data_IF_144244004696
#
_entry.id   IF_144244004696
#
_cell.length_a   1.000
_cell.length_b   1.000
_cell.length_c   1.000
_cell.angle_alpha   90.00
_cell.angle_beta   90.00
_cell.angle_gamma   90.00
#
_symmetry.space_group_name_H-M   'P 1'
#
loop_
_entity.id
_entity.type
_entity.pdbx_description
1 polymer ?
#
# COMPACT_ATOMS: atom_id res chain seq x y z
N UNK A 1 53.41 2.42 27.46
CA UNK A 1 52.76 1.89 26.25
C UNK A 1 51.29 1.57 25.97
N UNK A 2 51.34 0.74 26.70
CA UNK A 2 49.84 -0.15 26.54
C UNK A 2 49.18 0.46 26.83
N UNK A 3 48.86 1.55 27.72
CA UNK A 3 47.99 2.22 28.65
C UNK A 3 47.88 3.52 28.03
N UNK A 4 48.87 3.93 27.30
CA UNK A 4 48.62 5.08 25.92
C UNK A 4 47.93 4.89 25.42
N UNK A 5 47.82 4.25 24.55
CA UNK A 5 47.39 3.70 23.21
C UNK A 5 45.84 3.10 23.50
N UNK A 6 45.96 2.53 25.01
CA UNK A 6 44.17 2.32 25.07
C UNK A 6 43.24 3.48 25.39
N UNK A 7 43.77 4.77 25.72
CA UNK A 7 43.48 5.92 25.88
C UNK A 7 43.45 6.68 24.69
N UNK A 8 44.47 6.57 23.81
CA UNK A 8 44.14 7.11 22.10
C UNK A 8 42.77 6.44 21.68
N UNK A 9 42.73 4.97 21.55
CA UNK A 9 42.04 4.19 21.09
C UNK A 9 40.22 4.65 21.49
N UNK A 10 40.24 4.69 22.75
CA UNK A 10 38.97 5.41 23.55
C UNK A 10 38.31 6.50 22.91
N UNK A 11 39.95 7.64 23.34
CA UNK A 11 39.35 8.82 22.82
C UNK A 11 39.10 9.21 21.23
N UNK A 12 39.90 8.64 20.38
CA UNK A 12 39.27 8.28 19.15
C UNK A 12 37.71 7.43 18.62
N UNK A 13 37.18 6.84 19.53
CA UNK A 13 35.97 6.01 19.82
C UNK A 13 34.78 7.34 20.44
N UNK A 14 35.42 8.00 21.43
CA UNK A 14 34.35 8.87 22.11
C UNK A 14 34.61 10.20 20.72
N UNK A 15 35.60 10.21 20.02
CA UNK A 15 35.22 12.07 19.21
C UNK A 15 34.57 11.26 18.19
N UNK A 16 34.51 10.07 17.36
CA UNK A 16 33.93 9.74 16.46
C UNK A 16 32.05 9.51 16.97
N UNK A 17 31.82 8.97 18.64
CA UNK A 17 30.45 9.31 18.98
C UNK A 17 30.15 10.51 19.10
N UNK A 18 31.04 11.43 19.14
CA UNK A 18 30.26 12.66 19.19
C UNK A 18 30.47 13.57 17.95
N UNK A 19 30.70 13.31 17.06
CA UNK A 19 31.02 13.88 15.54
C UNK A 19 29.94 13.13 14.50
N UNK A 20 29.80 11.79 15.01
CA UNK A 20 28.64 10.79 14.05
C UNK A 20 27.59 11.04 15.21
N UNK A 21 26.58 12.27 14.69
CA UNK A 21 24.84 12.46 15.52
C UNK A 21 24.66 11.47 15.20
N UNK A 22 24.12 10.79 16.07
CA UNK A 22 23.27 9.19 16.49
C UNK A 22 22.10 10.00 15.49
N UNK A 23 21.98 8.54 14.33
CA UNK A 23 21.09 8.51 13.55
C UNK A 23 19.98 8.53 14.35
N UNK A 24 19.35 9.20 14.82
CA UNK A 24 17.64 9.42 15.13
C UNK A 24 17.32 10.06 13.83
N UNK A 25 16.60 8.63 12.90
CA UNK A 25 16.08 8.59 12.41
C UNK A 25 14.75 9.23 12.42
N UNK A 26 14.25 10.22 11.95
CA UNK A 26 13.14 10.73 12.23
C UNK A 26 12.08 9.34 11.73
N UNK A 27 11.18 9.40 12.76
CA UNK A 27 10.33 8.01 13.34
C UNK A 27 9.13 8.25 11.95
N UNK A 28 8.55 7.47 10.79
CA UNK A 28 8.07 7.87 9.80
C UNK A 28 6.69 8.42 10.16
N UNK A 29 6.38 9.49 9.61
CA UNK A 29 5.16 9.79 9.61
C UNK A 29 3.89 8.85 10.23
N UNK A 30 3.72 7.56 9.43
CA UNK A 30 3.20 6.53 9.01
C UNK A 30 2.36 5.77 10.43
N UNK A 31 4.05 5.49 11.10
CA UNK A 31 3.51 4.35 12.26
C UNK A 31 2.51 4.60 13.43
N UNK A 32 2.40 6.05 13.61
CA UNK A 32 0.86 6.30 14.70
C UNK A 32 -0.56 6.19 13.97
N UNK A 33 -0.68 6.00 12.16
CA UNK A 33 -1.53 5.46 11.96
C UNK A 33 -2.88 4.63 12.35
N UNK A 34 -3.53 4.79 11.94
CA UNK A 34 -4.61 3.71 11.81
C UNK A 34 -4.39 2.44 11.04
N UNK A 35 -4.10 2.48 9.93
CA UNK A 35 -3.60 1.58 9.09
C UNK A 35 -2.05 1.14 9.24
N UNK A 36 -1.22 1.42 10.01
CA UNK A 36 0.02 0.82 11.02
C UNK A 36 -0.89 -0.05 12.06
N UNK A 37 -1.65 0.23 12.54
CA UNK A 37 -2.32 -0.78 13.76
C UNK A 37 -2.73 -1.77 13.04
N UNK A 38 -3.75 -1.56 11.97
CA UNK A 38 -4.47 -2.41 11.41
C UNK A 38 -3.21 -3.41 11.01
N UNK A 39 -2.71 -3.34 9.92
CA UNK A 39 -1.71 -4.42 9.32
C UNK A 39 -1.32 -5.26 10.77
N UNK A 40 -0.26 -4.35 11.68
CA UNK A 40 0.51 -4.96 12.78
C UNK A 40 -0.44 -6.29 13.68
N UNK A 41 -2.18 -5.36 14.00
CA UNK A 41 -2.50 -6.36 14.49
C UNK A 41 -2.98 -7.91 13.33
N UNK A 42 -3.11 -7.35 12.21
CA UNK A 42 -3.47 -8.91 11.23
C UNK A 42 -1.77 -9.73 11.03
N UNK A 43 -0.68 -9.16 11.51
CA UNK A 43 0.47 -9.90 11.29
C UNK A 43 0.35 -10.60 12.86
N UNK A 44 0.20 -10.15 13.80
CA UNK A 44 0.19 -10.52 15.17
C UNK A 44 -1.05 -12.10 15.06
N UNK A 45 -1.81 -11.70 14.70
CA UNK A 45 -3.29 -12.55 14.40
C UNK A 45 -2.67 -14.03 13.65
N UNK A 46 -1.66 -13.70 12.22
CA UNK A 46 -2.07 -14.61 11.53
C UNK A 46 -0.44 -15.54 12.47
N UNK A 47 0.32 -14.92 13.35
CA UNK A 47 1.30 -15.24 13.93
C UNK A 47 0.34 -16.29 15.32
N UNK A 48 -0.55 -15.90 16.01
CA UNK A 48 -0.74 -16.48 16.95
C UNK A 48 -1.82 -17.85 16.40
N UNK A 49 -2.57 -17.52 14.89
CA UNK A 49 -2.94 -18.83 14.39
C UNK A 49 -1.89 -19.61 13.65
N UNK A 50 -0.90 -18.96 13.43
CA UNK A 50 0.14 -20.19 13.01
C UNK A 50 0.53 -21.09 14.51
N UNK A 51 0.91 -20.73 15.66
CA UNK A 51 1.30 -20.96 16.82
C UNK A 51 0.17 -21.96 17.11
N UNK A 52 -1.20 -21.92 16.75
CA UNK A 52 -2.05 -22.88 17.38
C UNK A 52 -2.44 -24.06 16.71
N UNK A 53 -2.33 -25.05 17.78
CA UNK A 53 -2.28 -27.03 17.03
C UNK A 53 -3.21 -27.00 16.31
N UNK A 54 -4.65 -26.54 16.41
CA UNK A 54 -6.25 -26.64 15.72
C UNK A 54 -6.75 -25.45 15.02
N UNK A 55 -5.49 -24.48 14.61
CA UNK A 55 -6.05 -24.04 13.76
C UNK A 55 -5.65 -24.24 12.17
N UNK A 56 -6.99 -24.88 11.17
CA UNK A 56 -6.98 -25.31 9.92
C UNK A 56 -6.72 -24.31 9.19
N UNK A 57 -5.65 -23.36 8.99
CA UNK A 57 -4.90 -22.90 8.34
C UNK A 57 -3.66 -23.24 7.65
N UNK A 58 -4.05 -22.98 5.73
CA UNK A 58 -3.40 -23.59 5.22
C UNK A 58 -1.58 -22.52 5.18
N UNK A 59 -0.42 -23.38 5.41
CA UNK A 59 0.71 -22.52 5.98
C UNK A 59 1.19 -22.30 4.69
N UNK A 60 1.03 -22.52 3.71
CA UNK A 60 1.55 -21.60 2.42
C UNK A 60 1.09 -20.48 2.16
N UNK A 61 -0.62 -20.36 2.17
CA UNK A 61 -1.18 -19.01 2.25
C UNK A 61 -0.73 -17.98 3.54
N UNK A 62 -0.60 -18.67 4.66
CA UNK A 62 -0.43 -18.00 6.18
C UNK A 62 1.01 -17.08 5.69
N UNK A 63 2.13 -17.67 4.93
CA UNK A 63 3.33 -17.12 4.82
C UNK A 63 3.41 -16.00 3.86
N UNK A 64 2.56 -16.41 2.44
CA UNK A 64 2.26 -15.11 1.74
C UNK A 64 1.57 -14.62 2.21
N UNK A 65 0.12 -14.31 3.04
CA UNK A 65 -0.18 -13.12 3.53
C UNK A 65 0.65 -12.30 4.86
N UNK A 66 1.55 -13.48 5.06
CA UNK A 66 2.20 -12.71 6.54
C UNK A 66 3.25 -11.78 5.24
N UNK A 67 3.78 -12.26 4.56
CA UNK A 67 5.04 -11.42 3.67
C UNK A 67 4.45 -10.23 3.00
N UNK A 68 3.31 -10.66 2.58
CA UNK A 68 2.71 -8.81 2.50
C UNK A 68 2.30 -7.61 3.03
N UNK A 69 1.63 -8.30 4.00
CA UNK A 69 1.45 -7.74 5.38
C UNK A 69 2.82 -7.23 5.97
N UNK A 70 3.66 -7.61 6.35
CA UNK A 70 5.55 -7.12 6.51
C UNK A 70 5.98 -6.13 5.10
N UNK A 71 5.73 -6.33 3.98
CA UNK A 71 6.16 -5.86 3.26
C UNK A 71 5.21 -4.17 3.29
N UNK A 72 3.54 -4.15 3.58
CA UNK A 72 3.21 -3.18 3.66
C UNK A 72 3.88 -2.28 5.22
N UNK A 73 3.71 -2.88 6.30
CA UNK A 73 4.02 -2.68 7.10
C UNK A 73 5.63 -1.66 7.05
N UNK A 74 6.68 -2.40 6.37
CA UNK A 74 8.16 -2.01 6.23
C UNK A 74 7.55 -0.44 5.66
N UNK A 75 7.14 -0.20 4.44
CA UNK A 75 6.27 0.97 3.69
C UNK A 75 6.18 1.58 4.91
N UNK A 76 5.07 1.73 5.57
CA UNK A 76 4.61 2.49 6.39
C UNK A 76 6.06 2.72 7.68
N UNK A 77 7.35 2.10 7.80
CA UNK A 77 7.98 2.36 8.69
C UNK A 77 9.13 3.63 8.28
N UNK A 78 9.47 3.01 6.88
CA UNK A 78 10.04 3.91 5.68
C UNK A 78 9.83 4.56 4.96
N UNK A 79 8.64 5.27 5.03
CA UNK A 79 8.39 6.16 3.82
C UNK A 79 7.76 7.57 4.70
N UNK A 80 8.17 8.83 3.88
CA UNK A 80 7.69 9.86 4.61
C UNK A 80 7.06 10.68 3.32
N UNK A 81 6.42 9.88 2.55
CA UNK A 81 5.76 10.55 1.38
C UNK A 81 4.54 9.89 1.45
N UNK A 82 3.58 11.11 1.21
CA UNK A 82 2.08 10.13 1.19
C UNK A 82 2.14 9.01 0.26
N UNK A 83 1.13 7.82 0.28
CA UNK A 83 0.93 6.47 -0.93
C UNK A 83 0.38 7.86 -2.21
N UNK A 84 0.53 6.86 -3.20
CA UNK A 84 0.29 7.45 -4.90
C UNK A 84 0.03 6.37 -5.73
N UNK A 85 -0.99 6.67 -6.66
CA UNK A 85 -1.28 5.70 -7.67
C UNK A 85 -0.58 6.08 -9.17
N UNK A 86 -0.23 5.12 -9.74
CA UNK A 86 0.54 5.68 -11.36
C UNK A 86 -0.79 4.33 -12.11
N UNK A 87 -1.52 5.25 -13.24
CA UNK A 87 -1.83 4.10 -14.32
C UNK A 87 -1.19 4.23 -15.49
N UNK A 88 -0.86 2.85 -15.12
CA UNK A 88 0.13 1.91 -16.48
C UNK A 88 -1.02 1.00 -17.40
N UNK A 89 -2.40 1.06 -17.29
CA UNK A 89 -2.79 -0.09 -17.31
C UNK A 89 -3.57 0.29 -19.14
N UNK A 90 -3.43 1.17 -20.01
CA UNK A 90 -4.12 1.71 -20.82
C UNK A 90 -5.63 1.75 -21.04
N UNK A 91 -5.78 2.38 -20.24
CA UNK A 91 -7.56 2.78 -19.61
C UNK A 91 -7.29 4.14 -18.63
N UNK A 92 -8.76 4.38 -18.77
CA UNK A 92 -8.96 5.03 -17.62
C UNK A 92 -9.34 4.17 -15.97
N UNK A 93 -8.77 4.73 -15.20
CA UNK A 93 -8.71 4.21 -14.01
C UNK A 93 -9.36 4.72 -12.65
N UNK A 94 -9.89 3.76 -11.86
CA UNK A 94 -11.07 4.25 -10.16
C UNK A 94 -9.82 4.79 -9.56
N UNK A 95 -9.59 5.86 -9.13
CA UNK A 95 -8.15 6.03 -7.48
C UNK A 95 -9.40 6.27 -6.53
N UNK A 96 -9.32 6.12 -5.19
CA UNK A 96 -9.80 6.98 -3.77
C UNK A 96 -9.03 7.84 -3.66
N UNK A 97 -9.28 9.18 -3.89
CA UNK A 97 -8.51 9.66 -3.28
C UNK A 97 -8.88 10.25 -1.90
N UNK A 98 -7.64 10.84 -0.99
CA UNK A 98 -8.04 11.72 0.18
C UNK A 98 -7.12 12.78 0.46
N UNK A 99 -7.76 13.66 0.86
CA UNK A 99 -6.94 15.28 0.48
C UNK A 99 -6.04 15.14 1.93
N UNK A 100 -4.44 15.94 1.81
CA UNK A 100 -3.71 16.06 3.11
C UNK A 100 -4.82 16.55 4.00
N UNK A 101 -5.40 17.40 4.03
CA UNK A 101 -6.30 18.63 5.29
C UNK A 101 -7.49 17.93 5.55
N UNK A 102 -7.71 16.42 4.54
CA UNK A 102 -9.33 15.69 4.59
C UNK A 102 -9.44 15.22 6.49
N UNK A 103 -10.55 15.72 6.96
CA UNK A 103 -10.89 15.20 8.33
C UNK A 103 -11.18 13.78 8.65
N UNK A 104 -10.62 13.23 9.83
CA UNK A 104 -9.96 11.61 10.19
C UNK A 104 -11.43 11.17 9.88
N UNK A 105 -12.35 11.58 9.91
CA UNK A 105 -13.67 10.87 9.60
C UNK A 105 -14.62 11.02 8.01
N UNK A 106 -13.72 12.15 7.39
CA UNK A 106 -14.06 12.22 5.93
C UNK A 106 -13.60 11.08 5.14
N UNK A 107 -14.29 10.13 4.02
CA UNK A 107 -14.45 9.46 3.35
C UNK A 107 -13.84 9.91 2.31
N UNK A 108 -12.69 9.11 1.83
CA UNK A 108 -12.11 8.92 0.16
C UNK A 108 -13.04 9.01 -0.55
N UNK A 109 -12.52 10.13 -1.73
CA UNK A 109 -13.40 10.46 -2.84
C UNK A 109 -12.91 9.88 -4.06
N UNK A 110 -13.92 9.30 -4.99
CA UNK A 110 -13.33 8.62 -6.15
C UNK A 110 -13.38 9.52 -7.10
N UNK A 111 -12.47 9.35 -7.70
CA UNK A 111 -11.90 10.17 -8.92
C UNK A 111 -11.14 9.07 -10.31
N UNK A 112 -11.06 9.84 -11.24
CA UNK A 112 -10.75 8.87 -12.90
C UNK A 112 -9.42 9.44 -13.15
N UNK A 113 -8.24 8.89 -12.91
CA UNK A 113 -6.62 9.00 -13.69
C UNK A 113 -6.97 8.21 -14.89
N UNK A 114 -6.45 9.23 -15.42
CA UNK A 114 -5.65 8.81 -16.98
C UNK A 114 -4.73 7.88 -17.38
N UNK A 115 -4.48 7.43 -18.37
CA UNK A 115 -3.56 6.61 -18.57
C UNK A 115 -2.29 7.52 -18.40
N UNK A 116 -1.37 6.29 -18.47
CA UNK A 116 -0.12 7.42 -18.27
C UNK A 116 0.20 8.63 -16.79
N UNK A 117 -0.42 8.82 -15.83
CA UNK A 117 -0.93 9.70 -15.09
C UNK A 117 -0.37 8.76 -14.09
N UNK A 118 0.02 9.97 -12.95
CA UNK A 118 -0.04 9.93 -11.49
C UNK A 118 -0.62 10.37 -10.09
N UNK A 119 -1.58 10.08 -9.43
CA UNK A 119 -1.76 11.74 -8.40
C UNK A 119 -1.05 12.15 -7.87
N UNK A 120 -1.31 13.45 -7.98
CA UNK A 120 -0.80 14.57 -7.13
C UNK A 120 -0.71 14.43 -5.87
N UNK A 121 0.61 14.88 -5.35
CA UNK A 121 1.04 14.48 -3.42
C UNK A 121 0.58 15.46 -2.64
N UNK A 122 -0.04 16.18 -3.09
CA UNK A 122 -1.12 17.23 -2.04
C UNK A 122 -2.49 15.77 -1.33
N UNK A 123 -2.83 14.99 -2.17
CA UNK A 123 -3.54 13.55 -2.19
C UNK A 123 -3.07 12.38 -1.86
N UNK A 124 -3.22 11.57 -0.92
CA UNK A 124 -3.53 10.40 -0.23
C UNK A 124 -3.92 9.44 -1.14
N UNK A 125 -3.37 8.60 -2.19
CA UNK A 125 -3.78 7.44 -3.19
C UNK A 125 -4.54 6.53 -1.90
N UNK A 126 -5.84 6.37 -1.58
CA UNK A 126 -5.76 5.03 -0.31
C UNK A 126 -6.58 3.73 -1.36
N UNK A 127 -6.68 3.91 -2.05
CA UNK A 127 -6.94 2.71 -2.75
C UNK A 127 -7.29 2.99 -4.70
N UNK A 128 -7.73 1.66 -4.92
CA UNK A 128 -8.21 1.31 -6.34
C UNK A 128 -9.81 1.03 -6.72
N UNK A 129 -10.57 1.54 -7.28
CA UNK A 129 -11.70 0.69 -8.02
C UNK A 129 -11.64 0.30 -9.22
N UNK A 130 -12.14 -1.42 -9.04
CA UNK A 130 -12.03 -1.95 -10.05
C UNK A 130 -13.18 -2.46 -10.60
N UNK A 131 -13.79 -2.31 -11.52
CA UNK A 131 -15.50 -2.58 -12.12
C UNK A 131 -15.64 -4.28 -12.03
N UNK A 132 -16.61 -4.48 -12.50
CA UNK A 132 -16.74 -5.97 -12.02
C UNK A 132 -16.71 -6.11 -14.13
N UNK A 133 -16.07 -7.70 -13.84
CA UNK A 133 -15.85 -7.79 -15.28
C UNK A 133 -14.05 -7.98 -15.67
N UNK A 134 -13.85 -7.05 -14.95
CA UNK A 134 -12.04 -6.58 -14.57
C UNK A 134 -11.37 -8.28 -14.47
N UNK A 135 -10.33 -8.45 -15.14
CA UNK A 135 -9.42 -9.61 -14.82
C UNK A 135 -8.05 -8.70 -14.07
N UNK A 136 -8.27 -9.18 -12.86
CA UNK A 136 -7.01 -8.95 -12.07
C UNK A 136 -6.58 -10.44 -11.15
N UNK A 137 -4.84 -10.09 -11.33
CA UNK A 137 -4.09 -10.47 -10.04
C UNK A 137 -3.75 -9.56 -9.50
N UNK A 138 -4.00 -9.79 -7.92
CA UNK A 138 -4.00 -9.45 -7.05
C UNK A 138 -2.32 -9.53 -6.30
N UNK A 139 -1.37 -10.59 -6.78
CA UNK A 139 -0.39 -10.41 -6.51
C UNK A 139 0.73 -11.25 -8.12
N UNK A 140 1.80 -11.34 -8.61
CA UNK A 140 2.32 -11.76 -9.21
C UNK A 140 2.26 -12.77 -9.90
N UNK A 141 2.10 -13.59 -8.79
CA UNK A 141 2.60 -15.44 -8.96
C UNK A 141 0.89 -15.57 -8.59
N UNK A 142 0.14 -15.17 -8.51
CA UNK A 142 -1.57 -15.91 -8.32
C UNK A 142 -2.22 -15.79 -10.19
N UNK A 143 -2.70 -16.20 -10.00
CA UNK A 143 -3.82 -16.61 -11.33
C UNK A 143 -4.67 -15.62 -11.41
N UNK A 144 -5.26 -14.87 -12.13
CA UNK A 144 -6.18 -13.95 -12.62
C UNK A 144 -7.63 -14.28 -13.39
N UNK A 145 -8.32 -13.71 -12.03
CA UNK A 145 -9.31 -13.78 -11.75
C UNK A 145 -10.20 -12.41 -12.40
N UNK A 146 -11.63 -13.25 -12.98
CA UNK A 146 -12.06 -12.13 -13.58
C UNK A 146 -13.61 -12.02 -12.48
N UNK A 147 -13.34 -10.65 -12.32
CA UNK A 147 -14.28 -9.97 -11.12
C UNK A 147 -15.75 -10.37 -11.23
N UNK A 148 -16.42 -10.78 -10.64
CA UNK A 148 -18.23 -11.05 -10.78
C UNK A 148 -19.04 -9.48 -10.03
N UNK A 149 -17.73 -8.56 -9.25
CA UNK A 149 -18.78 -8.12 -8.68
C UNK A 149 -17.12 -6.86 -8.51
N UNK A 150 -17.50 -5.34 -8.45
CA UNK A 150 -17.14 -4.42 -8.65
C UNK A 150 -15.95 -4.51 -6.64
N UNK A 151 -15.09 -4.13 -6.88
CA UNK A 151 -13.89 -4.10 -5.79
C UNK A 151 -13.62 -2.67 -5.85
N UNK A 152 -13.49 -2.57 -4.39
CA UNK A 152 -12.03 -1.40 -4.05
C UNK A 152 -11.07 -2.16 -3.15
N UNK A 153 -10.20 -1.95 -3.77
CA UNK A 153 -8.48 -2.04 -3.43
C UNK A 153 -7.91 -0.91 -2.57
N UNK A 154 -7.99 -1.33 -0.90
CA UNK A 154 -6.93 -0.05 0.18
C UNK A 154 -6.02 -0.15 -0.14
N UNK A 155 -5.16 0.66 -0.19
CA UNK A 155 -3.89 0.64 0.31
C UNK A 155 -3.66 1.44 1.08
N UNK A 156 -2.12 0.95 1.89
CA UNK A 156 -1.81 1.91 3.16
C UNK A 156 -0.85 3.18 2.95
N UNK A 157 -0.78 4.20 3.74
CA UNK A 157 -0.09 5.16 3.46
C UNK A 157 1.19 5.23 3.10
N UNK A 158 2.14 5.41 2.23
CA UNK A 158 3.47 5.77 1.48
C UNK A 158 3.87 5.29 0.86
N UNK A 159 2.71 3.74 0.24
CA UNK A 159 2.75 3.10 -1.43
C UNK A 159 2.73 3.92 -1.94
N UNK A 160 3.40 3.40 -3.22
CA UNK A 160 3.74 4.00 -5.06
C UNK A 160 3.26 2.69 -5.27
N UNK A 161 1.94 2.70 -5.86
CA UNK A 161 0.73 1.85 -6.42
C UNK A 161 0.98 2.17 -7.78
N UNK A 162 1.60 1.08 -8.78
CA UNK A 162 1.46 0.93 -10.18
C UNK A 162 0.38 -0.21 -10.33
N UNK A 163 -0.47 0.66 -11.26
CA UNK A 163 -1.62 -0.26 -11.82
C UNK A 163 -1.00 -0.62 -13.63
N UNK A 164 -0.96 -2.06 -13.89
CA UNK A 164 -0.60 -2.12 -15.10
C UNK A 164 -1.38 -3.48 -15.55
N UNK A 165 -1.59 -3.31 -17.10
CA UNK A 165 -2.20 -4.21 -17.85
C UNK A 165 -1.11 -5.44 -18.47
N UNK A 166 -1.40 -6.76 -17.78
CA UNK A 166 -0.44 -7.61 -18.73
C UNK A 166 -0.74 -8.04 -20.28
N UNK A 167 -0.03 -7.53 -21.34
CA UNK A 167 -0.43 -7.55 -22.57
C UNK A 167 -0.82 -9.05 -23.14
N UNK A 168 0.01 -10.18 -22.08
CA UNK A 168 0.01 -11.61 -22.54
C UNK A 168 -1.76 -12.25 -22.04
N UNK A 169 -1.86 -11.75 -20.76
CA UNK A 169 -3.14 -11.55 -20.45
C UNK A 169 -5.04 -10.90 -20.40
N UNK A 170 -4.09 -9.87 -20.34
CA UNK A 170 -4.97 -8.52 -20.38
C UNK A 170 -5.55 -8.79 -19.02
N UNK A 171 -4.64 -8.95 -17.89
CA UNK A 171 -5.02 -8.88 -16.15
C UNK A 171 -4.45 -7.33 -16.22
N UNK A 172 -5.25 -6.94 -15.28
CA UNK A 172 -4.53 -5.98 -14.21
C UNK A 172 -3.64 -6.72 -13.54
N UNK A 173 -2.63 -6.21 -13.18
CA UNK A 173 -1.70 -6.47 -11.75
C UNK A 173 -1.30 -4.90 -11.03
N UNK A 174 -0.97 -5.60 -10.12
CA UNK A 174 -0.12 -4.28 -9.20
C UNK A 174 0.87 -4.81 -8.50
N UNK A 175 1.69 -3.80 -8.59
CA UNK A 175 3.54 -4.02 -8.15
C UNK A 175 3.00 -4.25 -6.71
N UNK A 176 1.80 -4.02 -5.58
CA UNK A 176 2.41 -4.16 -4.50
C UNK A 176 0.53 -4.66 -4.21
N UNK A 177 0.90 -5.53 -2.71
CA UNK A 177 -0.35 -6.33 -2.31
C UNK A 177 -1.20 -5.08 -1.87
N UNK A 178 -2.78 -5.22 -2.15
CA UNK A 178 -3.46 -4.63 -1.35
C UNK A 178 -3.59 -5.10 0.09
N UNK A 179 -3.68 -3.85 0.99
CA UNK A 179 -3.69 -3.86 2.07
C UNK A 179 -5.31 -4.58 3.08
N UNK A 180 -6.16 -4.12 2.07
CA UNK A 180 -7.83 -4.85 1.94
C UNK A 180 -8.30 -4.49 0.77
N UNK A 181 -9.06 -5.69 0.40
CA UNK A 181 -10.05 -5.89 -0.53
C UNK A 181 -11.48 -5.72 -0.06
N UNK A 182 -12.10 -4.60 -0.76
CA UNK A 182 -13.69 -4.30 -0.25
C UNK A 182 -14.54 -4.52 -1.26
N UNK A 183 -15.76 -4.95 -1.14
CA UNK A 183 -17.15 -5.05 -2.09
C UNK A 183 -18.44 -4.39 -1.65
N UNK A 184 -18.98 -3.78 -2.20
CA UNK A 184 -19.88 -3.52 -2.13
C UNK A 184 -20.53 -3.73 -1.13
N UNK A 185 -21.02 -1.89 -0.37
CA UNK A 185 -21.52 -2.72 1.36
C UNK A 185 -20.20 -2.81 1.91
N UNK A 186 -19.06 -3.45 1.79
CA UNK A 186 -18.12 -3.27 3.01
C UNK A 186 -17.23 -1.98 3.30
N UNK A 187 -17.09 -1.59 4.18
CA UNK A 187 -16.57 0.10 4.93
C UNK A 187 -17.01 0.95 4.43
N UNK A 188 -16.51 2.05 4.32
CA UNK A 188 -16.66 3.28 4.45
C UNK A 188 -16.54 4.05 2.71
N UNK A 189 -15.98 2.92 1.79
CA UNK A 189 -15.56 3.56 0.47
C UNK A 189 -17.54 3.56 -0.19
N UNK A 190 -17.33 4.46 -0.64
CA UNK A 190 -18.57 4.44 -1.93
C UNK A 190 -18.39 3.33 -3.15
N UNK A 191 -18.76 2.34 -3.56
CA UNK A 191 -18.33 1.17 -4.49
C UNK A 191 -19.42 1.58 -5.51
N UNK A 192 -19.26 2.04 -6.57
CA UNK A 192 -19.89 2.24 -7.61
C UNK A 192 -20.16 0.67 -8.66
N UNK A 193 -21.22 0.90 -9.25
CA UNK A 193 -21.63 -0.33 -10.07
C UNK A 193 -21.25 0.23 -11.75
N UNK A 194 -20.57 0.69 -11.99
CA UNK A 194 -20.16 1.49 -13.12
C UNK A 194 -19.33 -0.18 -14.07
N UNK A 195 -19.51 0.09 -14.96
CA UNK A 195 -18.49 -0.99 -15.95
C UNK A 195 -17.45 -0.10 -16.19
N UNK A 196 -16.29 -1.35 -17.40
CA UNK A 196 -15.11 -0.11 -17.85
C UNK A 196 -15.32 0.62 -18.97
N UNK A 197 -16.11 0.36 -19.57
CA UNK A 197 -16.38 1.41 -20.31
C UNK A 197 -17.34 2.60 -20.55
N UNK A 198 -18.31 2.55 -19.07
CA UNK A 198 -18.42 3.76 -18.58
C UNK A 198 -17.67 4.60 -18.02
N UNK A 199 -16.27 4.30 -17.09
CA UNK A 199 -15.48 4.57 -16.79
C UNK A 199 -14.51 5.57 -17.92
N UNK A 200 -14.03 4.49 -18.92
CA UNK A 200 -13.49 5.28 -20.20
C UNK A 200 -13.76 6.26 -20.76
N UNK A 201 -14.96 6.32 -20.96
CA UNK A 201 -16.17 7.38 -21.35
C UNK A 201 -16.15 8.64 -20.56
N UNK A 202 -15.89 8.59 -19.03
CA UNK A 202 -15.67 10.03 -17.99
C UNK A 202 -14.52 10.66 -18.58
N UNK A 203 -14.61 11.67 -18.70
CA UNK A 203 -13.11 12.56 -18.66
C UNK A 203 -12.35 12.74 -17.70
N UNK A 204 -10.87 12.21 -17.29
CA UNK A 204 -10.27 11.69 -16.03
C UNK A 204 -10.59 13.13 -15.67
N UNK A 205 -10.40 13.25 -14.04
CA UNK A 205 -10.48 14.07 -13.20
C UNK A 205 -9.72 14.19 -11.81
N UNK A 206 -9.25 13.04 -11.74
CA UNK A 206 -8.17 12.70 -10.41
C UNK A 206 -7.17 14.18 -10.62
N UNK A 207 -6.77 14.61 -9.48
CA UNK A 207 -5.99 15.49 -9.42
C UNK A 207 -4.62 15.02 -9.67
N UNK A 208 -3.53 15.17 -10.52
CA UNK A 208 -2.59 14.67 -11.00
C UNK A 208 -0.98 15.79 -11.15
N UNK A 209 -0.17 15.21 -10.93
CA UNK A 209 1.31 15.93 -10.81
C UNK A 209 2.49 16.38 -12.48
#
# INVERSE_FOLDING_TARGET
>A
MRFLKTILLAFLLLVNLVMAQPAWADQSKFINSPDYQDVTAQIEALLQAQSNPDAKTNPAEVKQKLASLQTLKYIMETSEERATCSNESGKTLGVYLQAENAAADQAPTLYYLGDGETTDDDFSCTGVYLPSGTKVAFALSEPAIALKEPLALRIVEGTQLTVKTNPETGAVELNLPPAQILKSGEGNLEIPTLAQADIDALQPNAPED
#
